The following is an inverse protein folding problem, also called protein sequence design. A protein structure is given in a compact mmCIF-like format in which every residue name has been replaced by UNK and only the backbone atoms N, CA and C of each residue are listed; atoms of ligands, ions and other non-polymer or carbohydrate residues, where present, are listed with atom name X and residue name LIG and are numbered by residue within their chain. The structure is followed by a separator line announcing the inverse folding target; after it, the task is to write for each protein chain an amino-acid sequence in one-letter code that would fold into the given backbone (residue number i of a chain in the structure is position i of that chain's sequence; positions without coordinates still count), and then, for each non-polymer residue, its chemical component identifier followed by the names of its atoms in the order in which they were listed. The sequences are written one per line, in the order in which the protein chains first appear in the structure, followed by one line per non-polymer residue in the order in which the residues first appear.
data_IF_349233769182
#
_entry.id   IF_349233769182
#
_cell.length_a   1.000
_cell.length_b   1.000
_cell.length_c   1.000
_cell.angle_alpha   90.00
_cell.angle_beta   90.00
_cell.angle_gamma   90.00
#
_symmetry.space_group_name_H-M   'P 1'
#
loop_
_entity.id
_entity.type
_entity.pdbx_description
1 polymer ?
#
# COMPACT_ATOMS: atom_id res chain seq x y z
N UNK A 1 -5.21 -9.52 -9.73
CA UNK A 1 -4.43 -8.34 -9.43
C UNK A 1 -4.49 -7.38 -10.00
N UNK A 2 -5.34 -6.21 -10.20
CA UNK A 2 -5.87 -4.82 -11.18
C UNK A 2 -4.51 -4.29 -11.45
N UNK A 3 -4.96 -3.54 -12.60
CA UNK A 3 -3.86 -2.64 -13.60
C UNK A 3 -3.35 -1.69 -12.24
N UNK A 4 -3.84 -0.93 -11.50
CA UNK A 4 -3.63 -0.02 -10.32
C UNK A 4 -2.76 -0.79 -9.44
N UNK A 5 -2.51 -2.30 -9.02
CA UNK A 5 -1.97 -2.42 -8.01
C UNK A 5 -0.51 -2.57 -8.85
N UNK A 6 -0.27 -2.64 -9.95
CA UNK A 6 0.92 -3.45 -10.70
C UNK A 6 1.72 -1.99 -10.98
N UNK A 7 0.93 -0.93 -11.68
CA UNK A 7 1.14 0.61 -11.68
C UNK A 7 1.86 0.70 -10.41
N UNK A 8 1.47 1.04 -9.36
CA UNK A 8 1.86 1.38 -7.78
C UNK A 8 3.09 0.31 -7.58
N UNK A 9 3.29 -0.77 -7.88
CA UNK A 9 4.52 -1.94 -7.22
C UNK A 9 5.70 -1.07 -8.35
N UNK A 10 5.28 -0.82 -9.78
CA UNK A 10 6.41 -0.61 -10.13
C UNK A 10 7.05 0.99 -9.72
N UNK A 11 6.07 1.67 -9.30
CA UNK A 11 6.65 3.17 -8.62
C UNK A 11 7.28 2.49 -7.47
N UNK A 12 6.50 1.91 -6.59
CA UNK A 12 7.78 1.41 -5.52
C UNK A 12 9.35 1.05 -6.06
N UNK A 13 9.25 0.07 -6.76
CA UNK A 13 10.34 -0.64 -7.32
C UNK A 13 11.37 1.02 -7.80
N UNK A 14 10.85 1.83 -8.35
CA UNK A 14 11.65 2.66 -9.24
C UNK A 14 12.04 4.20 -7.85
N UNK A 15 11.47 4.06 -7.08
CA UNK A 15 11.25 4.80 -5.71
C UNK A 15 12.22 4.33 -5.14
N UNK A 16 12.04 3.08 -4.68
CA UNK A 16 13.37 2.18 -3.69
C UNK A 16 14.38 2.50 -4.53
N UNK A 17 14.76 2.02 -6.11
CA UNK A 17 15.86 1.80 -6.98
C UNK A 17 16.66 3.63 -6.40
N UNK A 18 15.56 4.71 -6.69
CA UNK A 18 16.29 6.14 -6.68
C UNK A 18 16.82 6.25 -5.46
N UNK A 19 16.43 5.76 -4.51
CA UNK A 19 16.35 5.96 -2.95
C UNK A 19 18.08 5.37 -2.18
N UNK A 20 18.33 3.76 -3.33
CA UNK A 20 19.16 3.12 -2.84
C UNK A 20 20.26 3.20 -3.69
N UNK A 21 20.44 4.04 -4.62
CA UNK A 21 21.01 4.36 -5.73
C UNK A 21 21.46 5.91 -5.56
N UNK A 22 20.98 6.68 -5.24
CA UNK A 22 21.35 7.88 -5.06
C UNK A 22 20.72 8.79 -3.84
N UNK A 23 20.56 8.02 -2.82
CA UNK A 23 21.02 8.75 -1.50
C UNK A 23 20.96 9.99 -0.81
N UNK A 24 22.03 10.65 -1.38
CA UNK A 24 22.70 11.80 -1.34
C UNK A 24 22.04 12.85 -2.13
N UNK A 25 21.49 12.27 -3.33
CA UNK A 25 20.69 13.88 -3.87
C UNK A 25 19.50 13.80 -3.36
N UNK A 26 19.18 15.29 -4.10
CA UNK A 26 17.74 15.90 -3.98
C UNK A 26 16.66 14.81 -4.62
N UNK A 27 17.07 13.64 -5.28
CA UNK A 27 16.16 13.09 -5.93
C UNK A 27 15.64 11.86 -4.91
N UNK A 28 17.16 11.08 -4.23
CA UNK A 28 17.62 10.20 -3.66
C UNK A 28 16.52 10.45 -2.24
N UNK A 29 16.75 11.24 -1.82
CA UNK A 29 16.14 12.45 -0.43
C UNK A 29 14.53 12.01 -0.35
N UNK A 30 14.41 12.81 -1.76
CA UNK A 30 12.61 12.61 -2.06
C UNK A 30 12.10 11.61 -2.35
N UNK A 31 12.67 10.54 -2.94
CA UNK A 31 12.27 9.38 -2.88
C UNK A 31 12.27 8.13 -1.75
N UNK A 32 13.01 8.61 -0.57
CA UNK A 32 12.83 7.88 0.49
C UNK A 32 11.78 8.66 1.30
N UNK A 33 11.25 10.19 1.42
CA UNK A 33 10.48 10.79 1.60
C UNK A 33 9.17 10.31 1.59
N UNK A 34 8.67 10.27 0.25
CA UNK A 34 7.69 9.92 -0.52
C UNK A 34 7.60 8.26 -0.07
N UNK A 35 8.14 7.34 0.38
CA UNK A 35 8.11 6.08 0.59
C UNK A 35 8.03 6.48 2.25
N UNK A 36 8.29 6.95 2.97
CA UNK A 36 8.11 6.93 4.13
C UNK A 36 6.54 7.43 4.79
N UNK A 37 6.50 8.53 3.60
CA UNK A 37 4.88 9.08 3.90
C UNK A 37 3.53 7.31 3.48
N UNK A 38 4.50 7.60 2.34
CA UNK A 38 3.37 6.00 1.69
C UNK A 38 3.55 5.12 2.70
N UNK A 39 4.48 4.60 3.21
CA UNK A 39 4.42 4.05 4.58
C UNK A 39 3.94 4.00 5.96
N UNK A 40 3.97 5.14 6.22
CA UNK A 40 3.17 5.92 7.14
C UNK A 40 1.20 5.72 6.98
N UNK A 41 0.94 6.23 5.62
CA UNK A 41 -0.41 6.25 5.18
C UNK A 41 -0.75 5.08 5.20
N UNK A 42 -0.11 4.02 4.85
CA UNK A 42 -0.91 2.84 4.48
C UNK A 42 -1.02 2.02 5.79
N UNK A 43 0.25 2.28 6.65
CA UNK A 43 -0.46 1.62 8.26
C UNK A 43 -1.51 2.45 9.43
N UNK A 44 -1.82 3.57 8.75
CA UNK A 44 -3.06 4.17 9.39
C UNK A 44 -3.95 3.66 9.02
N UNK A 45 -4.04 3.45 7.68
CA UNK A 45 -5.05 2.54 6.75
C UNK A 45 -5.21 1.18 7.17
N UNK A 46 -4.14 0.54 7.26
CA UNK A 46 -4.26 -0.65 7.91
C UNK A 46 -5.20 -1.08 9.39
N UNK A 47 -4.94 0.14 10.42
CA UNK A 47 -5.27 0.26 11.57
C UNK A 47 -6.52 0.63 11.16
N UNK A 48 -7.15 1.20 10.56
CA UNK A 48 -8.74 2.32 9.99
C UNK A 48 -9.24 0.82 9.72
N UNK A 49 -9.36 0.30 8.15
CA UNK A 49 -9.88 -0.88 8.06
C UNK A 49 -9.85 -2.24 8.65
N UNK A 50 -9.06 -2.22 9.76
CA UNK A 50 -8.83 -3.47 10.92
C UNK A 50 -9.81 -4.49 10.57
N UNK A 51 -10.88 -3.68 11.34
CA UNK A 51 -12.56 -4.02 11.36
C UNK A 51 -13.01 -4.61 10.15
N UNK A 52 -12.73 -4.26 9.21
CA UNK A 52 -13.72 -4.59 7.53
C UNK A 52 -12.58 -5.66 7.13
N UNK A 53 -11.11 -5.71 7.47
CA UNK A 53 -10.25 -6.81 6.93
C UNK A 53 -10.51 -8.15 8.16
N UNK A 54 -10.95 -7.91 9.67
CA UNK A 54 -11.74 -8.93 10.23
C UNK A 54 -13.04 -10.13 9.72
N UNK A 55 -13.77 -8.85 9.26
CA UNK A 55 -15.05 -9.52 9.13
C UNK A 55 -15.46 -9.86 7.47
N UNK A 56 -14.20 -9.64 6.67
CA UNK A 56 -13.33 -10.00 5.41
C UNK A 56 -13.20 -11.78 5.63
N UNK A 57 -14.32 -12.64 5.81
CA UNK A 57 -13.57 -13.76 5.62
C UNK A 57 -12.24 -14.41 5.17
N UNK A 58 -11.54 -15.22 5.05
CA UNK A 58 -10.48 -15.37 4.67
C UNK A 58 -9.08 -15.09 5.73
N UNK A 59 -8.06 -14.83 5.26
CA UNK A 59 -6.74 -14.24 6.12
C UNK A 59 -6.89 -13.64 6.46
N UNK A 60 -7.01 -12.65 7.49
CA UNK A 60 -6.72 -11.76 8.10
C UNK A 60 -5.18 -10.68 8.21
N UNK A 61 -4.53 -11.69 8.04
CA UNK A 61 -3.16 -11.52 8.46
C UNK A 61 -2.85 -10.79 6.61
N UNK A 62 -3.41 -12.17 5.59
CA UNK A 62 -3.26 -11.48 4.08
C UNK A 62 -3.64 -10.04 3.81
N UNK A 63 -5.08 -10.49 4.25
CA UNK A 63 -5.67 -8.63 4.07
C UNK A 63 -4.95 -7.66 4.69
N UNK A 64 -4.26 -7.55 5.96
CA UNK A 64 -3.96 -6.46 6.18
C UNK A 64 -2.60 -6.07 5.98
N UNK A 65 -1.75 -7.14 5.17
CA UNK A 65 -0.67 -7.40 4.28
C UNK A 65 -0.66 -5.91 3.16
N UNK A 66 -2.00 -6.56 2.40
CA UNK A 66 -3.10 -6.02 0.99
C UNK A 66 -2.91 -4.41 1.28
N UNK A 67 -3.81 -4.54 2.54
CA UNK A 67 -4.26 -2.75 2.68
C UNK A 67 -2.56 -2.20 3.31
N UNK A 68 -1.60 -3.00 3.80
CA UNK A 68 -0.26 -2.12 4.18
C UNK A 68 -0.23 -1.93 2.63
N UNK A 69 -0.14 -2.95 1.61
CA UNK A 69 0.85 -2.26 0.28
C UNK A 69 0.21 -1.78 -0.90
N UNK A 70 -1.19 -2.10 -0.48
CA UNK A 70 -1.95 -1.52 -1.93
C UNK A 70 -3.26 -0.21 -1.14
N UNK A 71 -3.21 -0.28 -0.04
CA UNK A 71 -4.42 1.00 0.98
C UNK A 71 -5.78 0.63 0.47
N UNK A 72 -6.45 1.79 -0.16
CA UNK A 72 -7.31 1.97 -0.58
C UNK A 72 -7.75 1.10 -1.68
N UNK A 73 -6.97 0.66 -2.38
CA UNK A 73 -7.27 0.14 -3.84
C UNK A 73 -7.48 -1.14 -3.41
N UNK A 74 -6.83 -2.22 -2.74
CA UNK A 74 -7.64 -3.36 -1.94
C UNK A 74 -8.53 -3.60 -0.82
N UNK A 75 -8.74 -1.81 -0.03
CA UNK A 75 -10.23 -1.61 0.30
C UNK A 75 -11.32 -2.07 -0.55
N UNK A 76 -11.24 -1.20 -1.64
CA UNK A 76 -12.34 -1.00 -2.72
C UNK A 76 -12.64 -2.33 -3.00
N UNK A 77 -11.58 -2.90 -3.23
CA UNK A 77 -11.86 -4.79 -3.70
C UNK A 77 -12.44 -5.65 -2.67
N UNK A 78 -12.10 -5.20 -1.57
CA UNK A 78 -12.22 -6.09 -0.42
C UNK A 78 -13.80 -5.56 -0.11
N UNK A 79 -14.02 -4.43 0.21
CA UNK A 79 -15.51 -3.84 0.17
C UNK A 79 -16.67 -4.66 -1.53
N UNK A 80 -16.20 -4.46 -2.28
CA UNK A 80 -16.75 -4.85 -3.36
C UNK A 80 -17.07 -6.65 -3.31
N UNK A 81 -15.96 -6.94 -2.77
CA UNK A 81 -16.10 -8.73 -2.79
C UNK A 81 -17.16 -9.30 -1.47
N UNK A 82 -17.66 -8.01 -0.73
CA UNK A 82 -18.44 -7.97 0.59
C UNK A 82 -19.63 -7.62 0.01
N UNK A 83 -20.35 -7.51 -1.03
CA UNK A 83 -21.13 -6.36 -1.34
C UNK A 83 -21.92 -4.77 -0.91
N UNK A 84 -20.36 -4.42 -0.27
CA UNK A 84 -20.57 -3.09 0.69
C UNK A 84 -20.29 -2.44 -0.43
N UNK A 85 -21.15 -1.25 -1.22
CA UNK A 85 -20.86 -0.34 -1.27
C UNK A 85 -20.63 1.06 -1.23
#
# INVERSE_FOLDING_TARGET
MSAAKIVLLVVYIILAALALTQGETTVGIWSLRILGILAIAHLIETAVYFKLCQSAGGSLAGHLVSVFLFGVLHVKELKAAQGIS
#
